data_IF_675277056306
#
_entry.id   IF_675277056306
#
_cell.length_a   1.000
_cell.length_b   1.000
_cell.length_c   1.000
_cell.angle_alpha   90.00
_cell.angle_beta   90.00
_cell.angle_gamma   90.00
#
_symmetry.space_group_name_H-M   'P 1'
#
loop_
_entity.id
_entity.type
_entity.pdbx_description
1 polymer ?
#
# COMPACT_ATOMS: atom_id res chain seq x y z
N UNK A 1 9.28 -21.53 18.89
CA UNK A 1 8.90 -20.81 18.59
C UNK A 1 9.59 -19.61 18.06
N UNK A 2 9.69 -18.99 16.98
CA UNK A 2 11.03 -18.26 16.29
C UNK A 2 10.30 -16.81 17.29
N UNK A 3 11.55 -16.54 17.58
CA UNK A 3 11.90 -14.74 18.28
C UNK A 3 11.37 -13.91 16.89
N UNK A 4 10.34 -13.33 17.29
CA UNK A 4 9.92 -12.83 16.19
C UNK A 4 10.78 -11.13 16.29
N UNK A 5 11.67 -10.91 15.66
CA UNK A 5 12.92 -9.66 15.91
C UNK A 5 12.02 -8.62 15.12
N UNK A 6 11.84 -7.71 15.85
CA UNK A 6 11.57 -6.81 14.88
C UNK A 6 12.61 -5.94 13.58
N UNK A 7 13.46 -6.31 13.87
CA UNK A 7 14.47 -5.70 13.04
C UNK A 7 14.00 -6.80 11.44
N UNK A 8 13.80 -7.90 11.48
CA UNK A 8 13.67 -8.57 10.73
C UNK A 8 12.53 -8.96 9.76
N UNK A 9 11.24 -7.77 10.94
CA UNK A 9 9.91 -7.85 10.26
C UNK A 9 10.27 -6.24 9.66
N UNK A 10 10.63 -5.35 9.78
CA UNK A 10 10.99 -4.11 9.24
C UNK A 10 11.38 -4.13 8.03
N UNK A 11 13.06 -5.07 8.22
CA UNK A 11 13.62 -5.04 6.89
C UNK A 11 12.79 -6.07 5.78
N UNK A 12 12.10 -6.55 6.34
CA UNK A 12 10.90 -7.05 4.93
C UNK A 12 9.99 -6.42 4.51
N UNK A 13 9.24 -5.85 5.67
CA UNK A 13 8.88 -4.37 4.85
C UNK A 13 9.33 -3.81 3.94
N UNK A 14 10.51 -3.41 4.36
CA UNK A 14 11.46 -2.52 3.44
C UNK A 14 11.28 -2.66 1.97
N UNK A 15 11.62 -4.50 2.30
CA UNK A 15 11.66 -5.03 0.65
C UNK A 15 10.49 -5.35 0.40
N UNK A 16 9.12 -5.68 0.81
CA UNK A 16 7.81 -5.30 0.20
C UNK A 16 7.84 -4.20 -0.55
N UNK A 17 8.21 -3.07 0.22
CA UNK A 17 8.02 -2.01 -0.48
C UNK A 17 8.82 -1.18 -1.74
N UNK A 18 10.06 -1.82 -1.72
CA UNK A 18 11.08 -1.53 -2.73
C UNK A 18 10.41 -2.20 -3.86
N UNK A 19 9.74 -3.61 -3.67
CA UNK A 19 10.13 -4.21 -5.19
C UNK A 19 8.33 -3.71 -5.40
N UNK A 20 7.91 -2.94 -4.77
CA UNK A 20 6.65 -1.92 -5.45
C UNK A 20 6.53 -1.20 -6.23
N UNK A 21 7.08 -0.38 -5.23
CA UNK A 21 7.96 0.67 -6.37
C UNK A 21 8.20 0.69 -7.14
N UNK A 22 9.39 -0.32 -7.18
CA UNK A 22 10.13 -1.05 -8.49
C UNK A 22 9.18 -1.38 -9.65
N UNK A 23 7.83 -2.41 -9.13
CA UNK A 23 7.22 -2.77 -10.31
C UNK A 23 6.38 -1.73 -10.84
N UNK A 24 5.89 -0.65 -9.55
CA UNK A 24 4.63 0.39 -9.96
C UNK A 24 5.25 1.05 -11.46
N UNK A 25 6.97 1.56 -10.91
CA UNK A 25 7.81 2.47 -11.61
C UNK A 25 7.27 1.80 -13.11
N UNK A 26 7.30 0.85 -13.68
CA UNK A 26 7.04 0.55 -14.81
C UNK A 26 5.89 0.17 -15.54
N UNK A 27 4.84 0.77 -14.94
CA UNK A 27 3.32 0.49 -14.81
C UNK A 27 2.72 2.09 -14.68
N UNK A 28 3.60 3.35 -15.29
CA UNK A 28 3.07 4.71 -14.72
C UNK A 28 1.80 4.62 -15.02
N UNK A 29 0.95 5.79 -14.40
CA UNK A 29 -0.45 6.34 -14.81
C UNK A 29 -0.24 7.24 -16.01
N UNK A 30 -1.26 6.87 -16.61
CA UNK A 30 -1.33 7.35 -17.80
C UNK A 30 -2.89 8.14 -17.88
N UNK A 31 -2.92 9.36 -18.23
CA UNK A 31 -3.79 9.54 -18.45
C UNK A 31 -4.64 9.85 -19.67
N UNK A 32 -6.36 9.72 -19.96
CA UNK A 32 -6.94 9.52 -21.35
C UNK A 32 -6.35 10.57 -22.12
N UNK A 33 -5.80 11.73 -21.76
CA UNK A 33 -5.54 12.43 -22.47
C UNK A 33 -4.00 12.76 -23.23
N UNK A 34 -3.80 11.46 -23.07
CA UNK A 34 -1.96 10.86 -23.43
C UNK A 34 -2.41 9.57 -24.80
N UNK A 35 -3.49 9.71 -25.13
CA UNK A 35 -4.17 9.21 -26.19
C UNK A 35 -2.92 9.66 -27.42
N UNK A 36 -2.02 8.71 -28.37
CA UNK A 36 -0.98 9.40 -29.19
C UNK A 36 0.02 9.81 -28.91
N UNK A 37 0.19 9.60 -27.44
CA UNK A 37 1.88 9.76 -26.63
C UNK A 37 2.50 8.53 -27.35
N UNK A 38 3.92 9.01 -28.04
CA UNK A 38 4.51 7.86 -28.51
C UNK A 38 6.00 7.26 -27.39
N UNK A 39 6.32 8.58 -26.77
CA UNK A 39 7.28 8.34 -24.95
C UNK A 39 6.50 9.29 -23.88
N UNK A 40 6.51 8.08 -22.74
CA UNK A 40 6.60 8.45 -21.70
C UNK A 40 8.15 8.13 -20.86
N UNK A 41 7.99 8.97 -19.43
CA UNK A 41 9.02 8.64 -18.01
C UNK A 41 8.61 8.35 -17.03
N UNK A 42 8.98 7.49 -16.30
CA UNK A 42 8.56 7.55 -15.08
C UNK A 42 8.22 8.83 -14.18
N UNK A 43 7.11 8.67 -13.61
CA UNK A 43 6.75 10.07 -12.32
C UNK A 43 8.32 10.37 -11.61
N UNK A 44 7.94 11.68 -11.45
CA UNK A 44 9.27 12.01 -10.19
C UNK A 44 9.28 11.82 -9.01
N UNK A 45 7.92 10.92 -8.75
CA UNK A 45 8.01 10.31 -7.77
C UNK A 45 8.34 8.87 -7.47
N UNK A 46 8.84 8.06 -8.53
CA UNK A 46 9.89 6.86 -8.21
C UNK A 46 11.28 7.00 -8.94
N UNK A 47 11.92 8.44 -9.63
CA UNK A 47 13.05 8.59 -10.13
C UNK A 47 13.93 9.20 -8.64
N UNK A 48 13.32 9.39 -7.20
CA UNK A 48 13.77 9.98 -6.29
C UNK A 48 14.17 8.71 -5.96
N UNK A 49 13.56 7.13 -5.97
CA UNK A 49 14.14 6.27 -5.36
C UNK A 49 15.40 5.11 -6.81
N UNK A 50 15.38 5.98 -7.79
CA UNK A 50 16.64 5.50 -8.21
C UNK A 50 15.89 4.80 -9.69
N UNK A 51 14.58 4.75 -9.87
CA UNK A 51 13.95 4.33 -10.44
C UNK A 51 13.40 5.13 -12.04
N UNK A 52 14.41 5.52 -12.59
CA UNK A 52 14.12 6.06 -14.16
C UNK A 52 14.45 5.59 -15.13
N UNK A 53 12.87 5.45 -15.95
CA UNK A 53 12.70 4.50 -17.21
C UNK A 53 11.94 5.14 -17.98
N UNK A 54 12.59 5.27 -19.21
CA UNK A 54 11.58 5.64 -20.09
C UNK A 54 11.24 4.83 -20.78
N UNK A 55 10.02 4.76 -21.56
CA UNK A 55 9.25 4.37 -22.24
C UNK A 55 8.57 4.92 -23.86
N UNK A 56 9.29 4.35 -25.34
CA UNK A 56 8.53 3.78 -26.19
C UNK A 56 7.14 3.06 -26.43
N UNK A 57 6.73 3.63 -26.90
CA UNK A 57 5.07 3.25 -27.02
C UNK A 57 4.98 2.84 -28.47
N UNK A 58 6.04 3.43 -29.52
CA UNK A 58 6.38 3.11 -30.70
C UNK A 58 5.08 3.87 -31.99
N UNK A 59 3.91 3.32 -31.74
CA UNK A 59 2.44 3.68 -32.37
C UNK A 59 1.89 4.94 -31.42
N UNK A 60 2.47 5.01 -30.27
CA UNK A 60 1.65 5.81 -29.31
C UNK A 60 0.28 5.24 -28.91
N UNK A 61 0.19 5.88 -27.55
CA UNK A 61 -0.74 4.81 -26.42
C UNK A 61 -2.35 5.12 -27.44
N UNK A 62 -2.83 3.84 -26.97
CA UNK A 62 -4.52 3.65 -27.16
C UNK A 62 -5.31 3.49 -25.75
N UNK A 63 -6.48 3.98 -26.01
CA UNK A 63 -7.06 3.68 -25.00
C UNK A 63 -7.36 2.27 -23.95
N UNK A 64 -7.35 1.45 -25.05
CA UNK A 64 -7.04 0.02 -24.31
C UNK A 64 -5.72 -0.01 -23.66
N UNK A 65 -4.57 0.66 -24.92
CA UNK A 65 -3.16 0.80 -24.21
C UNK A 65 -3.47 0.77 -22.08
N UNK A 66 -3.78 2.44 -22.26
CA UNK A 66 -4.28 3.30 -21.01
C UNK A 66 -5.18 2.49 -19.76
N UNK A 67 -6.34 2.29 -20.33
CA UNK A 67 -6.89 1.25 -19.57
C UNK A 67 -6.19 -0.03 -18.94
N UNK A 68 -5.33 -0.74 -19.93
CA UNK A 68 -4.80 -1.86 -19.48
C UNK A 68 -3.38 -1.52 -18.24
N UNK A 69 -2.74 -0.03 -18.84
CA UNK A 69 -1.42 -0.33 -18.05
C UNK A 69 -1.87 0.69 -16.50
N UNK A 70 -3.16 1.06 -16.40
CA UNK A 70 -3.99 1.77 -15.16
C UNK A 70 -4.03 0.38 -14.01
N UNK A 71 -4.73 -0.42 -15.41
CA UNK A 71 -5.19 -1.58 -14.40
C UNK A 71 -4.09 -2.54 -13.69
N UNK A 72 -2.93 -2.76 -14.22
CA UNK A 72 -2.11 -3.18 -13.96
C UNK A 72 -1.32 -2.81 -13.13
N UNK A 73 -1.45 -1.65 -13.09
CA UNK A 73 -0.85 -0.53 -11.69
C UNK A 73 -1.55 -0.85 -10.70
N UNK A 74 -3.32 -0.85 -11.16
CA UNK A 74 -4.16 -0.52 -9.44
C UNK A 74 -4.16 -2.37 -9.63
N UNK A 75 -3.56 -3.70 -10.06
CA UNK A 75 -3.26 -5.00 -9.88
C UNK A 75 -1.59 -4.80 -8.45
N UNK A 76 -1.67 -4.11 -9.26
CA UNK A 76 0.37 -4.13 -7.95
C UNK A 76 -0.19 -3.73 -6.64
N UNK A 77 -0.76 -2.53 -7.26
CA UNK A 77 -0.99 -1.85 -5.68
C UNK A 77 -1.85 -2.73 -4.60
N UNK A 78 -3.27 -3.48 -5.62
CA UNK A 78 -3.88 -4.84 -4.32
C UNK A 78 -2.77 -5.43 -3.94
N UNK A 79 -1.99 -6.09 -4.83
CA UNK A 79 -0.68 -7.14 -4.14
C UNK A 79 -0.23 -6.32 -3.12
N UNK A 80 0.37 -4.82 -3.07
CA UNK A 80 0.40 -4.80 -2.04
C UNK A 80 0.31 -4.77 -0.65
N UNK A 81 -0.83 -4.53 -0.54
CA UNK A 81 -1.59 -4.72 0.55
C UNK A 81 -2.04 -5.66 1.00
N UNK A 82 -2.02 -6.89 -0.02
CA UNK A 82 -2.51 -8.16 0.93
C UNK A 82 -0.60 -8.92 1.12
N UNK A 83 0.11 -9.00 0.12
CA UNK A 83 1.31 -8.94 0.77
C UNK A 83 1.65 -8.00 2.32
N UNK A 84 1.62 -6.73 2.62
CA UNK A 84 1.74 -6.36 3.95
C UNK A 84 0.95 -6.86 4.86
N UNK A 85 -0.41 -7.33 4.35
CA UNK A 85 -1.12 -7.56 5.44
C UNK A 85 -0.76 -8.85 6.16
N UNK A 86 -0.19 -9.93 5.21
CA UNK A 86 0.24 -11.52 5.15
C UNK A 86 1.83 -11.36 5.84
N UNK A 87 2.38 -10.51 5.88
CA UNK A 87 3.55 -10.10 6.68
C UNK A 87 3.48 -9.94 8.28
N UNK A 88 2.64 -8.84 8.69
CA UNK A 88 2.19 -8.42 9.61
C UNK A 88 1.12 -9.49 10.61
N UNK A 89 0.37 -10.25 9.68
CA UNK A 89 -0.31 -11.36 10.71
C UNK A 89 0.79 -12.89 10.49
N UNK A 90 1.46 -12.60 9.94
CA UNK A 90 2.58 -13.72 10.38
C UNK A 90 3.67 -13.50 11.36
N UNK A 91 4.24 -12.41 11.92
CA UNK A 91 4.23 -11.50 13.38
C UNK A 91 3.19 -11.48 14.29
N UNK A 92 1.65 -11.72 13.97
CA UNK A 92 0.86 -11.77 14.77
C UNK A 92 0.37 -10.35 15.33
N UNK A 93 0.74 -9.40 14.38
CA UNK A 93 0.66 -8.20 14.96
C UNK A 93 -1.22 -7.77 14.45
N UNK A 94 -1.49 -7.85 13.75
CA UNK A 94 -2.86 -8.19 13.10
C UNK A 94 -3.08 -9.68 12.84
N UNK A 95 -4.48 -9.91 12.29
CA UNK A 95 -4.95 -11.01 12.02
C UNK A 95 -6.51 -11.21 12.21
N UNK A 96 -7.54 -11.97 11.61
CA UNK A 96 -9.07 -12.08 11.77
C UNK A 96 -9.42 -12.43 13.78
N UNK A 97 -8.34 -12.89 14.69
CA UNK A 97 -8.40 -12.93 16.00
C UNK A 97 -7.70 -12.17 16.75
N UNK A 98 -7.39 -11.08 15.95
CA UNK A 98 -5.91 -10.03 16.85
C UNK A 98 -6.93 -8.77 16.45
N UNK A 99 -6.98 -8.28 18.03
CA UNK A 99 -7.89 -7.01 18.20
C UNK A 99 -6.98 -5.87 18.11
N UNK A 100 -7.25 -4.93 17.32
CA UNK A 100 -5.96 -3.59 17.00
C UNK A 100 -5.84 -3.01 18.12
N UNK A 101 -4.71 -2.37 18.87
CA UNK A 101 -4.88 -1.65 19.96
C UNK A 101 -5.13 -0.21 19.27
N UNK A 102 -5.99 0.35 20.03
CA UNK A 102 -6.46 1.81 19.69
C UNK A 102 -5.29 2.91 20.05
N UNK A 103 -4.95 1.90 21.36
CA UNK A 103 -4.18 3.11 21.91
C UNK A 103 -2.62 3.76 21.17
N UNK A 104 -2.17 2.66 20.14
CA UNK A 104 -1.06 2.92 19.56
C UNK A 104 -1.78 3.79 18.41
N UNK A 105 -0.79 4.80 18.45
CA UNK A 105 -0.97 5.98 16.97
C UNK A 105 -1.47 5.46 15.74
N UNK A 106 -1.37 5.56 14.57
CA UNK A 106 -1.67 5.72 13.11
C UNK A 106 -2.82 3.79 13.41
N UNK A 107 -3.41 3.12 14.43
CA UNK A 107 -4.56 2.25 13.86
C UNK A 107 -5.27 1.95 13.20
N UNK A 108 -6.13 3.41 12.53
CA UNK A 108 -6.80 3.44 11.36
C UNK A 108 -6.15 2.93 9.60
N UNK A 109 -4.82 3.20 9.66
CA UNK A 109 -4.09 2.95 8.76
C UNK A 109 -3.99 1.75 8.59
N UNK A 110 -3.72 0.92 9.57
CA UNK A 110 -3.66 -0.70 9.92
C UNK A 110 -5.17 -1.32 9.79
N UNK A 111 -6.34 -0.91 10.22
CA UNK A 111 -7.85 -1.01 9.77
C UNK A 111 -7.96 -1.20 8.64
N UNK A 112 -7.61 0.34 8.00
CA UNK A 112 -8.12 0.40 6.52
C UNK A 112 -7.03 -0.49 5.57
N UNK A 113 -5.86 -0.99 6.08
CA UNK A 113 -5.34 -1.78 5.73
C UNK A 113 -6.22 -3.65 5.48
N UNK A 114 -6.31 -3.67 6.94
CA UNK A 114 -7.10 -5.11 7.32
C UNK A 114 -8.52 -5.04 6.53
N UNK A 115 -9.11 -4.24 6.43
CA UNK A 115 -10.66 -3.81 5.28
C UNK A 115 -10.24 -4.41 3.98
N UNK A 116 -9.43 -3.25 3.45
CA UNK A 116 -8.83 -3.44 2.20
C UNK A 116 -8.18 -5.27 1.58
N UNK A 117 -7.32 -5.43 2.54
CA UNK A 117 -7.26 -7.10 1.98
C UNK A 117 -8.14 -7.88 2.47
N UNK A 118 -9.10 -7.90 3.09
CA UNK A 118 -10.60 -8.71 3.13
C UNK A 118 -11.08 -8.27 1.56
N UNK A 119 -11.80 -7.47 1.17
CA UNK A 119 -11.75 -7.24 -0.31
C UNK A 119 -11.12 -7.59 -1.11
N UNK A 120 -9.77 -7.54 -1.12
CA UNK A 120 -8.95 -7.82 -2.53
C UNK A 120 -8.22 -9.49 -2.58
N UNK A 121 -8.77 -10.31 -1.52
CA UNK A 121 -8.22 -11.65 -0.79
C UNK A 121 -8.84 -12.73 -1.45
N UNK A 122 -10.76 -12.07 -0.86
CA UNK A 122 -12.01 -12.74 -1.54
C UNK A 122 -12.81 -12.33 -2.58
N UNK A 123 -12.49 -11.19 -3.62
CA UNK A 123 -12.73 -10.75 -4.80
C UNK A 123 -12.33 -10.63 -5.99
N UNK A 124 -12.64 -10.30 -6.92
CA UNK A 124 -12.19 -9.18 -8.40
C UNK A 124 -10.95 -8.48 -8.03
N UNK A 125 -11.35 -7.90 -6.69
CA UNK A 125 -10.74 -6.36 -6.26
C UNK A 125 -11.43 -5.49 -6.41
N UNK A 126 -12.12 -5.44 -7.85
CA UNK A 126 -13.34 -3.97 -8.27
C UNK A 126 -13.46 -3.73 -6.81
N UNK A 127 -13.62 -2.60 -6.82
CA UNK A 127 -14.94 -1.68 -6.16
C UNK A 127 -16.39 -1.68 -6.46
N UNK A 128 -17.27 -1.90 -5.83
CA UNK A 128 -18.59 -1.97 -6.08
C UNK A 128 -19.57 -0.66 -5.36
N UNK A 129 -20.25 0.07 -5.78
CA UNK A 129 -20.76 0.87 -4.78
C UNK A 129 -21.43 0.69 -3.94
N UNK A 130 -22.82 -0.06 -4.40
CA UNK A 130 -23.68 -1.18 -3.93
C UNK A 130 -23.15 -1.66 -2.41
N UNK A 131 -21.95 -2.13 -2.59
CA UNK A 131 -21.58 -3.11 -1.46
C UNK A 131 -21.66 -2.10 -0.55
N UNK A 132 -22.53 -1.54 0.62
CA UNK A 132 -22.43 -0.26 1.82
C UNK A 132 -21.20 -0.98 2.37
N UNK A 133 -20.70 -1.87 2.93
CA UNK A 133 -19.19 -1.75 3.60
C UNK A 133 -17.99 -1.27 2.79
N UNK A 134 -17.92 -1.81 1.31
CA UNK A 134 -17.64 -1.50 0.42
C UNK A 134 -17.40 0.34 0.31
N UNK A 135 -18.52 0.99 0.00
CA UNK A 135 -18.66 2.45 -0.29
C UNK A 135 -18.28 3.10 1.12
N UNK A 136 -18.17 2.81 2.40
CA UNK A 136 -17.70 3.27 3.72
C UNK A 136 -16.68 3.06 3.75
N UNK A 137 -16.04 1.91 3.26
CA UNK A 137 -14.43 1.63 3.44
C UNK A 137 -14.12 2.85 1.96
N UNK A 138 -14.37 3.04 1.19
CA UNK A 138 -13.59 4.08 0.06
C UNK A 138 -13.89 5.20 0.73
N UNK A 139 -15.32 5.90 1.21
CA UNK A 139 -15.76 7.67 1.49
C UNK A 139 -14.87 6.98 2.66
N UNK A 140 -13.90 5.97 3.55
CA UNK A 140 -12.90 6.54 4.84
C UNK A 140 -11.86 6.65 4.11
N UNK A 141 -11.26 6.16 3.17
CA UNK A 141 -9.69 6.44 2.62
C UNK A 141 -9.75 7.56 1.72
N UNK A 142 -10.83 8.01 1.15
CA UNK A 142 -10.70 9.12 0.46
C UNK A 142 -10.88 10.50 1.42
N UNK A 143 -12.23 10.13 2.81
CA UNK A 143 -11.78 11.75 4.05
C UNK A 143 -10.81 11.42 4.52
N UNK A 144 -9.70 10.29 5.00
CA UNK A 144 -8.45 10.33 6.28
C UNK A 144 -7.41 10.38 5.46
N UNK A 145 -7.43 9.86 4.11
CA UNK A 145 -6.05 10.41 3.12
C UNK A 145 -6.43 11.78 2.56
N UNK A 146 -7.77 12.43 2.55
CA UNK A 146 -7.86 14.04 1.84
C UNK A 146 -7.53 13.97 0.37
N UNK A 147 -8.65 12.97 -0.28
CA UNK A 147 -8.11 12.40 -2.00
C UNK A 147 -9.60 13.47 -2.49
N UNK A 148 -9.05 14.08 -3.89
CA UNK A 148 -10.30 14.65 -4.17
C UNK A 148 -11.17 14.21 -4.37
N UNK A 149 -11.11 13.12 -5.41
CA UNK A 149 -12.04 12.09 -6.19
C UNK A 149 -13.25 11.35 -5.07
N UNK A 150 -13.91 11.85 -4.57
CA UNK A 150 -14.96 11.49 -4.06
C UNK A 150 -16.02 10.54 -4.63
N UNK A 151 -15.97 10.12 -5.62
CA UNK A 151 -16.53 8.56 -6.33
C UNK A 151 -15.81 8.18 -7.24
N UNK A 152 -14.68 7.54 -6.98
CA UNK A 152 -13.44 6.94 -7.58
C UNK A 152 -14.18 5.26 -8.36
N UNK A 153 -13.71 5.18 -9.44
CA UNK A 153 -14.44 4.01 -10.24
C UNK A 153 -14.02 2.67 -9.46
N UNK A 154 -12.75 2.55 -8.54
CA UNK A 154 -12.17 1.25 -7.89
C UNK A 154 -11.88 2.15 -6.49
N UNK A 155 -10.94 1.20 -5.79
CA UNK A 155 -10.56 1.53 -4.30
C UNK A 155 -10.11 2.69 -4.76
N UNK A 156 -9.46 3.78 -3.94
CA UNK A 156 -8.55 5.12 -4.37
C UNK A 156 -6.90 4.47 -3.65
N UNK A 157 -5.91 3.79 -4.24
CA UNK A 157 -5.21 3.51 -3.91
C UNK A 157 -3.88 4.42 -4.33
N UNK A 158 -3.83 5.54 -5.07
CA UNK A 158 -2.48 6.28 -5.19
C UNK A 158 -1.38 5.41 -4.19
N UNK A 159 -0.46 5.61 -4.92
CA UNK A 159 0.95 5.18 -4.16
C UNK A 159 1.49 5.97 -3.30
N UNK A 160 1.34 6.88 -3.63
CA UNK A 160 1.78 7.94 -2.74
C UNK A 160 1.57 9.03 -1.64
N UNK A 161 -0.39 9.07 -2.37
CA UNK A 161 -1.14 9.90 -1.59
C UNK A 161 -1.59 8.88 -0.39
N UNK A 162 -1.88 7.55 -0.67
CA UNK A 162 -2.58 6.07 0.18
C UNK A 162 -0.99 5.13 0.31
N UNK A 163 -0.59 4.28 -0.28
CA UNK A 163 0.10 3.32 -0.18
C UNK A 163 1.09 3.70 0.60
N UNK A 164 1.74 4.41 0.41
CA UNK A 164 3.18 4.87 1.28
C UNK A 164 2.60 5.29 2.69
N UNK A 165 1.46 5.90 2.77
CA UNK A 165 1.14 6.80 4.41
C UNK A 165 0.42 5.45 4.95
N UNK A 166 0.23 4.38 4.31
CA UNK A 166 -0.56 2.86 5.10
C UNK A 166 0.79 2.55 5.62
N UNK A 167 1.91 2.07 4.75
CA UNK A 167 3.17 1.33 4.52
C UNK A 167 3.57 2.23 6.07
N UNK A 168 3.80 3.19 6.01
CA UNK A 168 4.41 4.19 7.22
C UNK A 168 4.04 3.86 8.62
N UNK A 169 2.88 4.12 8.48
CA UNK A 169 1.89 4.10 9.57
C UNK A 169 1.78 2.33 10.15
N UNK A 170 1.62 1.38 9.13
CA UNK A 170 1.79 0.08 9.59
C UNK A 170 3.33 -0.26 10.54
N UNK A 171 4.33 0.43 9.55
CA UNK A 171 5.73 0.10 10.31
C UNK A 171 5.95 0.75 11.73
N UNK A 172 5.32 1.85 12.03
CA UNK A 172 5.23 2.67 13.13
C UNK A 172 4.82 1.69 14.27
N UNK A 173 3.07 1.30 13.58
CA UNK A 173 2.45 0.50 14.40
C UNK A 173 3.15 -0.55 15.12
N UNK A 174 3.54 -1.32 13.78
CA UNK A 174 4.39 -2.78 14.00
C UNK A 174 5.19 -2.90 15.25
N UNK A 175 6.30 -1.81 14.77
CA UNK A 175 7.16 -1.30 15.47
C UNK A 175 6.99 -1.02 17.58
N UNK A 176 5.50 -0.20 17.86
CA UNK A 176 5.10 0.03 18.79
C UNK A 176 4.67 -0.94 19.63
N UNK A 177 3.76 -2.21 18.98
CA UNK A 177 2.90 -2.73 19.22
C UNK A 177 3.78 -3.84 20.00
N UNK A 178 5.34 -4.34 19.11
CA UNK A 178 6.14 -5.13 19.41
C UNK A 178 6.79 -4.74 21.05
N UNK A 179 6.99 -3.77 20.96
CA UNK A 179 7.75 -3.12 21.96
C UNK A 179 6.67 -2.94 23.73
N UNK A 180 5.90 -3.18 23.06
CA UNK A 180 4.93 -2.99 24.32
C UNK A 180 4.16 -4.65 24.66
N UNK A 181 4.75 -5.35 23.90
CA UNK A 181 4.69 -6.71 24.34
C UNK A 181 6.13 -7.17 25.24
N UNK A 182 6.97 -6.78 24.81
CA UNK A 182 8.24 -6.54 24.81
C UNK A 182 8.98 -5.84 25.98
N UNK A 183 8.62 -5.52 26.85
CA UNK A 183 9.11 -3.86 27.72
C UNK A 183 10.69 -3.99 28.15
N UNK A 184 10.73 -5.48 28.56
CA UNK A 184 12.23 -5.84 28.90
C UNK A 184 13.56 -5.42 28.07
N UNK A 185 13.13 -5.59 26.76
CA UNK A 185 14.17 -5.26 25.68
C UNK A 185 14.34 -4.44 24.95
N UNK A 186 13.19 -3.18 25.17
CA UNK A 186 13.48 -1.56 25.42
C UNK A 186 14.18 -0.90 25.85
N UNK A 187 14.57 -1.42 27.31
CA UNK A 187 15.35 -0.89 28.36
C UNK A 187 16.92 -0.87 27.79
N UNK A 188 17.38 -2.16 27.39
CA UNK A 188 19.24 -2.18 27.11
C UNK A 188 19.21 -1.56 25.53
N UNK A 189 18.18 -1.21 24.83
CA UNK A 189 18.92 -0.21 23.67
C UNK A 189 18.80 1.29 23.97
N UNK A 190 18.44 2.03 24.90
CA UNK A 190 18.53 3.10 25.33
C UNK A 190 20.41 3.28 26.39
N UNK A 191 20.55 2.68 27.04
CA UNK A 191 21.73 2.26 27.42
C UNK A 191 23.29 2.70 26.87
N UNK A 192 23.11 1.94 25.62
CA UNK A 192 24.23 1.83 24.47
C UNK A 192 24.69 3.19 23.39
N UNK A 193 24.26 3.67 23.62
CA UNK A 193 23.93 5.55 23.20
C UNK A 193 24.36 6.22 24.04
#
# INVERSE_FOLDING_TARGET
MVSKNVSTLLREMDNIWKKTTKCRSLFPYADRNSVGQQKARTAPYYRQFGFDVGFDFGMGLTIDAIDEINSVGHYINQNFVIRLFALLEYYQIIGNNVQLDHTIKEWEEVDILRRLRGKFAHSSGGYNPDDPEQKKLCQRIVRHFGLNDTNPPDFPLPIDEVLERIFCACKRYAKEFLNNQNPEESRTAETET
#
